data_IF_985453468216
#
_entry.id   IF_985453468216
#
_cell.length_a   1.000
_cell.length_b   1.000
_cell.length_c   1.000
_cell.angle_alpha   90.00
_cell.angle_beta   90.00
_cell.angle_gamma   90.00
#
_symmetry.space_group_name_H-M   'P 1'
#
loop_
_entity.id
_entity.type
_entity.pdbx_description
1 polymer ?
#
# COMPACT_ATOMS: atom_id res chain seq x y z
N UNK A 1 -47.40 16.28 -29.03
CA UNK A 1 -46.54 17.03 -29.11
C UNK A 1 -45.84 17.71 -28.64
N UNK A 2 -45.03 17.44 -27.68
CA UNK A 2 -44.45 18.29 -26.69
C UNK A 2 -42.58 18.58 -27.43
N UNK A 3 -42.13 19.88 -27.69
CA UNK A 3 -41.05 20.65 -27.84
C UNK A 3 -40.24 20.27 -26.83
N UNK A 4 -38.91 19.08 -27.05
CA UNK A 4 -38.43 19.23 -26.34
C UNK A 4 -37.44 20.52 -26.69
N UNK A 5 -37.09 21.46 -25.87
CA UNK A 5 -36.51 22.38 -25.45
C UNK A 5 -34.71 22.15 -25.71
N UNK A 6 -33.87 22.39 -26.33
CA UNK A 6 -33.16 22.25 -26.79
C UNK A 6 -32.09 22.77 -26.07
N UNK A 7 -31.26 22.76 -25.17
CA UNK A 7 -31.07 23.71 -24.17
C UNK A 7 -29.14 23.31 -24.78
N UNK A 8 -28.87 24.47 -25.39
CA UNK A 8 -27.50 24.23 -25.76
C UNK A 8 -26.15 24.83 -24.82
N UNK A 9 -26.97 25.87 -24.08
CA UNK A 9 -25.97 26.09 -22.91
C UNK A 9 -25.64 24.82 -21.72
N UNK A 10 -26.42 24.33 -21.44
CA UNK A 10 -25.99 23.15 -20.14
C UNK A 10 -25.06 21.71 -21.10
N UNK A 11 -25.09 21.72 -22.12
CA UNK A 11 -24.20 21.02 -22.76
C UNK A 11 -22.55 21.59 -23.13
N UNK A 12 -22.70 22.77 -23.05
CA UNK A 12 -21.07 23.92 -22.96
C UNK A 12 -20.56 23.82 -21.78
N UNK A 13 -21.32 24.18 -20.68
CA UNK A 13 -21.33 23.77 -19.01
C UNK A 13 -20.77 22.34 -18.79
N UNK A 14 -20.87 21.39 -19.38
CA UNK A 14 -20.94 20.22 -18.90
C UNK A 14 -19.56 19.80 -19.67
N UNK A 15 -19.43 20.40 -20.93
CA UNK A 15 -18.13 20.09 -21.79
C UNK A 15 -16.69 21.05 -21.10
N UNK A 16 -16.96 22.11 -20.48
CA UNK A 16 -16.31 22.95 -19.52
C UNK A 16 -15.65 22.35 -18.06
N UNK A 17 -16.42 21.41 -17.73
CA UNK A 17 -16.75 20.57 -16.87
C UNK A 17 -15.67 19.47 -16.84
N UNK A 18 -15.15 19.38 -17.90
CA UNK A 18 -14.01 17.73 -18.54
C UNK A 18 -13.16 18.58 -18.24
N UNK A 19 -11.77 17.28 -17.75
CA UNK A 19 -10.71 17.17 -17.64
C UNK A 19 -9.90 16.98 -18.76
N UNK A 20 -9.42 17.07 -19.69
CA UNK A 20 -8.48 16.03 -20.57
C UNK A 20 -7.64 15.45 -20.16
N UNK A 21 -6.68 16.16 -19.34
CA UNK A 21 -5.50 15.50 -18.51
C UNK A 21 -5.38 16.57 -17.21
N UNK A 22 -4.45 15.72 -16.26
CA UNK A 22 -4.42 16.36 -14.88
C UNK A 22 -3.12 17.70 -15.39
N UNK A 23 -3.62 18.88 -14.85
CA UNK A 23 -3.11 20.35 -15.06
C UNK A 23 -1.82 20.06 -14.35
N UNK A 24 -0.88 20.97 -14.44
CA UNK A 24 0.70 21.33 -13.77
C UNK A 24 0.43 21.42 -12.71
N UNK A 25 -0.44 22.34 -12.52
CA UNK A 25 -0.68 22.72 -10.99
C UNK A 25 -1.31 21.56 -9.78
N UNK A 26 -2.28 21.00 -10.38
CA UNK A 26 -2.70 19.65 -9.41
C UNK A 26 -1.49 19.20 -9.19
N UNK A 27 -0.35 18.25 -10.82
CA UNK A 27 0.97 17.51 -10.32
C UNK A 27 1.74 18.38 -8.42
N UNK A 28 1.85 20.14 -9.14
CA UNK A 28 2.55 21.29 -8.44
C UNK A 28 1.84 20.83 -7.11
N UNK A 29 0.71 20.79 -6.68
CA UNK A 29 -0.19 20.89 -5.72
C UNK A 29 0.05 19.50 -4.87
N UNK A 30 -0.12 18.53 -5.78
CA UNK A 30 0.48 17.02 -5.19
C UNK A 30 1.86 16.71 -4.41
N UNK A 31 2.63 17.38 -5.48
CA UNK A 31 4.21 16.95 -5.17
C UNK A 31 4.75 18.03 -3.80
N UNK A 32 3.79 18.92 -3.53
CA UNK A 32 3.78 20.10 -2.10
C UNK A 32 3.39 19.03 -1.02
N UNK A 33 2.62 18.87 -1.27
CA UNK A 33 1.65 17.92 -0.20
C UNK A 33 2.51 17.25 0.53
N UNK A 34 3.17 15.79 -0.67
CA UNK A 34 3.91 14.88 -0.41
C UNK A 34 5.23 15.09 -0.31
N UNK A 35 5.76 16.21 -0.33
CA UNK A 35 7.37 16.81 0.03
C UNK A 35 6.81 17.43 1.70
N UNK A 36 6.05 18.12 2.10
CA UNK A 36 5.40 18.46 3.79
C UNK A 36 5.47 17.06 4.25
N UNK A 37 4.77 15.95 3.62
CA UNK A 37 5.02 14.99 4.65
C UNK A 37 6.03 13.92 4.78
N UNK A 38 6.67 14.16 3.37
CA UNK A 38 8.22 13.37 3.33
C UNK A 38 9.07 14.27 4.38
N UNK A 39 8.84 15.42 4.46
CA UNK A 39 9.62 16.07 5.15
C UNK A 39 8.95 15.98 7.19
N UNK A 40 8.21 15.76 7.42
CA UNK A 40 7.41 16.10 8.69
C UNK A 40 7.15 14.22 9.30
N UNK A 41 6.71 13.97 8.50
CA UNK A 41 6.62 12.20 9.09
C UNK A 41 7.84 11.28 9.04
N UNK A 42 8.35 10.45 10.37
CA UNK A 42 8.98 9.44 10.41
C UNK A 42 8.91 8.48 11.22
N UNK A 43 7.44 7.47 10.95
CA UNK A 43 7.15 6.13 11.66
C UNK A 43 8.44 5.00 12.11
N UNK A 44 8.52 4.65 13.04
CA UNK A 44 9.37 3.80 13.86
C UNK A 44 9.63 2.53 13.20
N UNK A 45 8.35 1.95 12.53
CA UNK A 45 9.16 0.83 11.32
C UNK A 45 9.63 1.05 10.61
N UNK A 46 9.95 2.66 10.07
CA UNK A 46 11.10 3.07 8.80
C UNK A 46 12.16 2.77 9.30
N UNK A 47 12.13 3.39 10.87
CA UNK A 47 13.54 3.28 11.68
C UNK A 47 14.28 1.97 11.87
N UNK A 48 13.08 1.08 12.02
CA UNK A 48 13.76 -0.28 12.41
C UNK A 48 14.28 -0.89 10.95
N UNK A 49 13.60 -0.94 10.30
CA UNK A 49 14.20 -1.64 8.60
C UNK A 49 15.46 -0.77 8.43
N UNK A 50 15.99 0.32 8.39
CA UNK A 50 17.10 0.96 8.19
C UNK A 50 18.46 0.74 9.18
N UNK A 51 17.52 0.29 10.42
CA UNK A 51 18.53 -0.29 11.24
C UNK A 51 18.76 -1.30 10.84
N UNK A 52 18.22 -2.44 10.34
CA UNK A 52 18.37 -3.49 9.73
C UNK A 52 19.01 -3.53 8.89
N UNK A 53 18.97 -2.54 7.44
CA UNK A 53 19.86 -2.34 6.68
C UNK A 53 21.17 -1.89 6.87
N UNK A 54 21.55 -1.36 7.96
CA UNK A 54 22.78 -0.99 8.65
C UNK A 54 23.38 -2.06 8.97
N UNK A 55 22.82 -2.99 9.86
CA UNK A 55 22.95 -3.92 10.80
C UNK A 55 23.50 -5.30 9.29
N UNK A 56 22.86 -5.28 8.19
CA UNK A 56 23.48 -5.81 7.09
C UNK A 56 25.07 -5.97 6.96
N UNK A 57 25.28 -4.40 7.02
CA UNK A 57 27.02 -4.24 6.81
C UNK A 57 27.87 -4.60 7.83
N UNK A 58 27.19 -4.41 9.28
CA UNK A 58 28.04 -5.23 10.23
C UNK A 58 28.22 -6.21 9.97
N UNK A 59 26.86 -7.02 9.71
CA UNK A 59 27.14 -8.41 9.30
C UNK A 59 28.31 -8.67 8.58
N UNK A 60 27.97 -8.15 7.29
CA UNK A 60 28.78 -8.42 6.61
C UNK A 60 30.52 -8.47 6.79
N UNK A 61 30.88 -7.38 7.22
CA UNK A 61 31.98 -6.89 7.24
C UNK A 61 32.36 -7.56 8.91
N UNK A 62 31.56 -7.96 10.11
CA UNK A 62 32.29 -7.77 11.02
C UNK A 62 32.17 -9.08 11.80
N UNK A 63 30.72 -9.53 12.17
CA UNK A 63 29.99 -10.63 12.73
C UNK A 63 29.77 -11.70 11.63
N UNK A 64 29.82 -11.67 10.26
CA UNK A 64 29.43 -12.69 9.46
C UNK A 64 28.32 -12.81 9.02
N UNK A 65 28.00 -12.60 7.87
CA UNK A 65 26.42 -12.72 6.46
C UNK A 65 25.22 -13.44 7.39
N UNK A 66 26.01 -14.56 7.75
CA UNK A 66 25.17 -15.77 8.53
C UNK A 66 24.54 -15.62 10.06
N UNK A 67 24.79 -14.68 10.72
CA UNK A 67 24.35 -14.18 12.08
C UNK A 67 23.47 -13.01 11.88
N UNK A 68 23.29 -12.54 10.78
CA UNK A 68 22.62 -10.91 10.72
C UNK A 68 21.00 -11.11 11.11
N UNK A 69 19.95 -12.26 11.69
CA UNK A 69 18.89 -12.28 12.28
C UNK A 69 19.30 -12.13 13.36
N UNK A 70 20.44 -12.90 14.45
CA UNK A 70 20.41 -13.10 15.14
C UNK A 70 21.22 -11.53 15.88
N UNK A 71 21.83 -10.73 15.61
CA UNK A 71 22.68 -9.59 15.87
C UNK A 71 21.38 -8.46 15.45
N UNK A 72 21.31 -8.55 14.26
CA UNK A 72 19.40 -8.18 14.53
C UNK A 72 18.32 -8.08 15.39
N UNK A 73 18.15 -8.92 16.07
CA UNK A 73 17.42 -9.18 17.32
C UNK A 73 17.78 -8.77 18.60
N UNK A 74 19.58 -8.25 18.75
CA UNK A 74 19.68 -7.60 19.76
C UNK A 74 20.35 -6.16 19.50
N UNK A 75 19.79 -5.66 18.62
CA UNK A 75 19.23 -4.34 18.48
C UNK A 75 18.10 -3.41 19.45
N UNK A 76 18.64 -2.65 19.68
CA UNK A 76 17.83 -1.67 20.41
C UNK A 76 17.12 -0.40 19.16
N UNK A 77 15.88 -0.26 19.29
CA UNK A 77 15.44 0.58 17.76
C UNK A 77 14.58 1.36 18.45
N UNK A 78 15.01 2.80 17.87
CA UNK A 78 14.06 4.12 18.49
C UNK A 78 14.55 4.19 19.69
N UNK A 79 15.20 5.94 19.33
CA UNK A 79 15.43 6.92 20.35
C UNK A 79 13.99 7.37 21.76
N UNK A 80 12.98 7.59 21.05
CA UNK A 80 11.73 7.54 21.95
C UNK A 80 10.72 6.73 23.03
N UNK A 81 10.41 5.42 21.73
CA UNK A 81 10.54 4.39 22.59
C UNK A 81 11.29 2.95 22.25
N UNK A 82 12.00 2.99 22.86
CA UNK A 82 13.04 1.42 22.33
C UNK A 82 12.63 0.36 22.69
N UNK A 83 11.92 -0.23 20.64
CA UNK A 83 12.00 -1.68 20.79
C UNK A 83 13.25 -2.44 20.73
N UNK A 84 12.56 -3.59 20.77
CA UNK A 84 13.43 -5.09 20.87
C UNK A 84 13.69 -4.69 19.10
N UNK A 85 14.70 -5.55 18.59
CA UNK A 85 15.66 -5.49 17.08
C UNK A 85 15.02 -6.63 16.71
N UNK A 86 13.60 -6.67 16.49
CA UNK A 86 13.06 -7.88 15.76
C UNK A 86 13.60 -7.69 14.14
N UNK A 87 13.45 -8.94 13.18
CA UNK A 87 14.27 -9.17 11.83
C UNK A 87 12.83 -9.73 11.09
N UNK A 88 11.75 -8.83 10.82
CA UNK A 88 10.70 -9.51 10.67
C UNK A 88 10.89 -9.87 8.90
N UNK A 89 11.82 -9.29 8.25
CA UNK A 89 11.27 -10.16 6.83
C UNK A 89 12.66 -10.91 6.16
N UNK A 90 12.26 -11.50 5.08
CA UNK A 90 13.28 -12.06 4.41
C UNK A 90 15.14 -11.05 3.99
N UNK A 91 15.78 -11.58 3.97
CA UNK A 91 17.09 -10.74 3.77
C UNK A 91 17.29 -10.04 2.58
N UNK A 92 16.60 -10.34 1.39
CA UNK A 92 16.60 -10.36 0.23
C UNK A 92 15.87 -8.46 0.26
N UNK A 93 15.13 -7.73 0.97
CA UNK A 93 14.51 -6.91 0.96
C UNK A 93 15.76 -5.77 1.35
N UNK A 94 16.40 -6.30 3.19
CA UNK A 94 17.43 -5.27 3.24
C UNK A 94 18.37 -4.95 2.69
N UNK A 95 18.64 -5.88 1.50
CA UNK A 95 19.44 -5.81 0.04
C UNK A 95 19.46 -4.51 0.09
N UNK A 96 18.41 -4.12 -1.03
CA UNK A 96 18.65 -2.90 -1.75
C UNK A 96 18.32 -1.80 -1.03
N UNK A 97 17.94 -1.35 0.35
CA UNK A 97 17.79 -0.99 1.47
C UNK A 97 18.93 -0.39 1.98
N UNK A 98 19.54 -1.37 2.32
CA UNK A 98 21.20 -1.55 2.57
C UNK A 98 22.41 -0.78 1.76
N UNK A 99 21.95 -1.05 0.45
CA UNK A 99 22.90 -0.86 -0.71
C UNK A 99 22.68 0.81 -0.76
N UNK A 100 21.32 1.39 -0.64
CA UNK A 100 20.94 2.85 -0.29
C UNK A 100 21.17 3.75 0.39
N UNK A 101 21.67 2.67 2.24
CA UNK A 101 22.04 3.52 3.04
C UNK A 101 22.87 3.33 3.29
N UNK A 102 23.97 2.52 2.69
CA UNK A 102 25.57 2.60 2.45
C UNK A 102 26.00 3.83 3.26
N UNK A 103 25.98 5.07 2.53
CA UNK A 103 26.74 6.22 3.38
C UNK A 103 26.41 6.53 4.27
N UNK A 104 24.87 6.59 4.67
CA UNK A 104 24.62 6.40 6.42
C UNK A 104 25.13 5.35 7.28
N UNK A 105 25.59 4.46 6.52
CA UNK A 105 26.61 3.03 7.13
C UNK A 105 27.95 3.64 7.44
N UNK A 106 28.39 4.12 6.59
CA UNK A 106 29.46 4.80 6.21
C UNK A 106 30.23 6.11 7.56
N UNK A 107 28.85 7.00 7.61
CA UNK A 107 28.66 8.15 8.14
C UNK A 107 28.55 7.40 10.03
N UNK A 108 27.59 6.62 9.85
CA UNK A 108 28.18 6.48 11.49
C UNK A 108 29.26 5.40 12.00
N UNK A 109 30.02 4.64 10.92
CA UNK A 109 31.39 4.09 11.29
C UNK A 109 32.30 5.43 11.60
N UNK A 110 32.46 6.36 10.93
CA UNK A 110 33.30 7.54 11.32
C UNK A 110 33.16 8.66 12.67
N UNK A 111 31.58 8.76 12.87
CA UNK A 111 31.09 9.80 13.63
C UNK A 111 30.79 9.21 15.41
N UNK A 112 30.28 7.87 14.86
CA UNK A 112 29.85 7.14 16.37
C UNK A 112 28.57 7.74 16.56
N UNK A 113 28.09 8.48 15.58
CA UNK A 113 26.99 8.77 16.23
C UNK A 113 25.69 8.44 15.35
N UNK A 114 24.31 7.32 15.86
CA UNK A 114 23.37 6.97 15.22
C UNK A 114 22.42 7.50 14.20
N UNK A 115 21.78 7.10 13.24
CA UNK A 115 21.00 7.88 12.34
C UNK A 115 19.79 8.12 12.65
N UNK A 116 19.57 7.96 13.61
CA UNK A 116 18.07 7.86 14.19
C UNK A 116 17.87 9.52 14.85
N UNK A 117 19.32 9.97 15.43
CA UNK A 117 19.32 11.22 15.69
C UNK A 117 19.65 12.22 15.30
N UNK A 118 19.73 11.86 13.78
CA UNK A 118 20.38 13.07 12.47
C UNK A 118 18.70 12.70 11.50
N UNK A 119 18.49 14.03 10.77
CA UNK A 119 17.84 14.44 10.75
C UNK A 119 17.90 14.04 9.05
N UNK A 120 18.88 14.54 8.58
CA UNK A 120 19.18 14.51 7.34
C UNK A 120 19.58 12.83 6.98
N UNK A 121 19.81 12.05 7.62
CA UNK A 121 19.86 10.86 7.51
C UNK A 121 18.78 9.81 7.39
N UNK A 122 17.42 10.41 8.12
CA UNK A 122 16.72 10.09 8.13
C UNK A 122 15.57 10.17 7.32
N UNK A 123 16.04 11.55 6.71
CA UNK A 123 15.68 11.90 5.33
C UNK A 123 16.19 11.16 4.18
N UNK A 124 17.12 10.96 3.97
CA UNK A 124 18.26 9.67 3.13
C UNK A 124 17.07 8.60 3.20
N UNK A 125 17.12 8.18 4.28
CA UNK A 125 16.52 6.76 4.61
C UNK A 125 15.30 6.48 3.70
N UNK A 126 14.11 7.71 3.73
CA UNK A 126 12.94 8.00 3.23
C UNK A 126 12.84 7.90 1.94
N UNK A 127 14.02 9.34 1.39
CA UNK A 127 14.01 9.25 -0.29
C UNK A 127 14.44 8.02 -0.83
N UNK A 128 15.08 7.52 0.04
CA UNK A 128 15.10 5.32 -0.42
C UNK A 128 13.68 5.11 -1.08
N UNK A 129 12.97 5.12 -0.72
CA UNK A 129 11.20 4.58 -1.07
C UNK A 129 10.83 5.21 -2.10
N UNK A 130 11.28 6.32 -2.46
CA UNK A 130 10.65 7.18 -3.44
C UNK A 130 11.14 6.47 -4.81
N UNK A 131 12.35 5.39 -4.83
CA UNK A 131 13.04 4.84 -6.04
C UNK A 131 11.56 3.87 -6.08
N UNK A 132 11.32 2.70 -5.45
CA UNK A 132 9.52 1.67 -5.83
C UNK A 132 8.94 2.78 -6.41
N UNK A 133 8.37 4.06 -5.46
CA UNK A 133 7.29 4.79 -6.00
C UNK A 133 7.72 4.62 -7.44
N UNK A 134 8.74 5.90 -8.04
CA UNK A 134 8.82 5.60 -9.62
C UNK A 134 8.77 4.76 -10.23
N UNK A 135 9.24 3.46 -10.04
CA UNK A 135 9.39 2.10 -10.58
C UNK A 135 7.32 1.71 -10.57
N UNK A 136 6.47 2.33 -9.30
CA UNK A 136 4.88 2.05 -9.89
C UNK A 136 4.82 2.77 -10.77
N UNK A 137 4.96 3.60 -10.90
CA UNK A 137 4.20 4.59 -11.87
C UNK A 137 4.71 3.88 -12.86
N UNK A 138 6.13 3.72 -13.36
CA UNK A 138 6.54 3.31 -14.34
C UNK A 138 5.82 1.64 -14.79
N UNK A 139 5.69 1.10 -13.84
CA UNK A 139 5.17 -0.36 -14.33
C UNK A 139 3.48 0.20 -14.44
N UNK A 140 2.78 1.27 -13.78
CA UNK A 140 1.57 1.22 -14.34
C UNK A 140 1.17 1.73 -15.77
N UNK A 141 2.18 2.53 -16.30
CA UNK A 141 2.65 3.17 -17.44
C UNK A 141 2.85 2.02 -18.62
N UNK A 142 3.42 1.05 -17.94
CA UNK A 142 3.70 -0.75 -18.73
C UNK A 142 1.86 -1.06 -18.98
N UNK A 143 1.76 -1.40 -17.65
CA UNK A 143 0.37 -1.67 -17.01
C UNK A 143 -0.60 -0.62 -18.80
N UNK A 144 -1.23 -0.14 -17.99
CA UNK A 144 -1.86 0.93 -19.01
C UNK A 144 -1.56 0.82 -20.51
N UNK A 145 0.11 1.01 -21.27
CA UNK A 145 -0.25 0.80 -22.71
C UNK A 145 -0.61 -0.61 -23.24
N UNK A 146 -0.45 -1.47 -22.76
CA UNK A 146 -1.39 -2.57 -22.80
C UNK A 146 -3.14 -2.48 -22.60
N UNK A 147 -3.25 -2.07 -21.66
CA UNK A 147 -4.88 -2.08 -21.29
C UNK A 147 -5.56 -0.80 -21.80
N UNK A 148 -5.16 0.24 -21.65
CA UNK A 148 -5.40 1.50 -21.85
C UNK A 148 -5.58 1.81 -23.24
N UNK A 149 -4.29 1.96 -23.90
CA UNK A 149 -4.01 2.12 -25.18
C UNK A 149 -4.40 3.80 -25.21
N UNK A 150 -4.55 4.75 -24.08
CA UNK A 150 -4.33 6.01 -24.76
C UNK A 150 -3.40 6.90 -23.69
N UNK A 151 -2.43 7.50 -24.20
CA UNK A 151 -1.93 8.30 -23.18
C UNK A 151 -2.22 9.06 -21.88
N UNK A 152 -3.27 9.90 -22.69
CA UNK A 152 -4.15 10.45 -21.53
C UNK A 152 -4.44 9.77 -20.33
N UNK A 153 -5.50 8.77 -20.51
CA UNK A 153 -5.61 7.87 -19.24
C UNK A 153 -4.30 6.74 -18.92
N UNK A 154 -3.16 6.90 -19.22
CA UNK A 154 -2.14 6.38 -18.78
C UNK A 154 -1.47 7.37 -17.80
N UNK A 155 -1.73 8.47 -18.01
CA UNK A 155 -1.57 9.92 -17.02
C UNK A 155 -2.41 9.72 -16.09
N UNK A 156 -3.73 10.02 -16.33
CA UNK A 156 -4.72 9.67 -15.16
C UNK A 156 -4.54 8.55 -14.21
N UNK A 157 -4.38 7.32 -14.85
CA UNK A 157 -3.46 6.13 -13.88
C UNK A 157 -2.51 7.09 -12.69
N UNK A 158 -1.20 7.36 -13.31
CA UNK A 158 -0.32 7.51 -12.55
C UNK A 158 -0.74 8.65 -11.74
N UNK A 159 -1.59 9.99 -12.04
CA UNK A 159 -2.23 10.95 -11.17
C UNK A 159 -2.92 10.09 -10.14
N UNK A 160 -3.89 9.35 -10.57
CA UNK A 160 -4.84 8.50 -9.35
C UNK A 160 -4.05 8.03 -8.57
N UNK A 161 -2.96 6.87 -8.92
CA UNK A 161 -2.31 6.65 -7.83
C UNK A 161 -1.43 7.05 -7.21
N UNK A 162 -1.17 8.00 -7.62
CA UNK A 162 0.16 9.13 -6.88
C UNK A 162 -0.77 9.73 -5.86
N UNK A 163 -2.14 10.47 -6.07
CA UNK A 163 -2.78 11.01 -5.60
C UNK A 163 -3.89 10.33 -4.42
N UNK A 164 -3.59 8.68 -4.92
CA UNK A 164 -4.34 8.21 -3.77
C UNK A 164 -4.42 8.48 -1.43
N UNK A 165 -4.93 8.39 -1.27
CA UNK A 165 -5.07 8.53 0.04
C UNK A 165 -4.30 7.24 0.97
N UNK A 166 -4.76 6.03 0.31
CA UNK A 166 -3.64 5.06 0.84
C UNK A 166 -2.28 4.86 0.45
N UNK A 167 -1.88 5.72 -0.90
CA UNK A 167 -0.20 5.21 -1.18
C UNK A 167 0.17 6.70 -0.20
N UNK A 168 -0.22 7.53 -0.20
CA UNK A 168 0.16 9.23 0.81
C UNK A 168 0.11 8.79 2.46
N UNK A 169 -1.03 7.88 2.66
CA UNK A 169 -0.56 7.46 4.03
C UNK A 169 0.54 6.44 4.16
N UNK A 170 0.40 5.63 3.58
CA UNK A 170 1.66 4.40 3.68
C UNK A 170 2.84 4.62 3.48
N UNK A 171 3.17 5.74 2.34
CA UNK A 171 4.41 5.47 1.62
C UNK A 171 4.94 7.02 2.10
N UNK A 172 3.75 8.23 2.28
CA UNK A 172 4.32 9.76 2.63
C UNK A 172 4.03 10.17 3.99
N UNK A 173 3.28 9.37 4.93
CA UNK A 173 3.08 10.28 6.20
C UNK A 173 3.85 8.45 7.14
N UNK A 174 3.77 7.26 6.56
CA UNK A 174 3.99 6.38 7.33
C UNK A 174 5.27 5.83 7.10
N UNK A 175 6.07 5.95 5.71
CA UNK A 175 7.28 5.91 5.28
C UNK A 175 7.54 4.07 4.94
N UNK A 176 6.51 3.27 4.75
CA UNK A 176 6.23 1.77 4.57
C UNK A 176 7.01 1.29 3.44
N UNK A 177 7.74 -0.04 3.49
CA UNK A 177 8.44 -0.87 2.45
C UNK A 177 7.48 -1.05 1.24
N UNK A 178 6.04 -1.42 1.96
CA UNK A 178 5.26 -2.02 0.94
C UNK A 178 5.23 -1.63 -0.54
N UNK A 179 5.85 -0.52 -0.72
CA UNK A 179 5.86 0.28 -1.97
C UNK A 179 6.28 -0.83 -2.89
N UNK A 180 7.93 -1.42 -2.43
CA UNK A 180 8.73 -2.34 -3.11
C UNK A 180 7.32 -3.76 -3.33
N UNK A 181 7.05 -4.21 -2.41
CA UNK A 181 6.03 -5.11 -2.65
C UNK A 181 5.39 -5.16 -3.92
N UNK A 182 4.76 -3.69 -3.50
CA UNK A 182 3.72 -3.29 -5.04
C UNK A 182 4.66 -2.88 -6.48
N UNK A 183 5.76 -2.18 -6.53
CA UNK A 183 6.08 -2.28 -7.12
C UNK A 183 6.44 -3.34 -8.17
N UNK A 184 7.21 -4.93 -7.74
CA UNK A 184 7.40 -5.84 -7.89
C UNK A 184 6.22 -6.89 -8.58
N UNK A 185 5.00 -6.53 -7.96
CA UNK A 185 3.79 -7.27 -8.01
C UNK A 185 2.99 -6.71 -9.26
N UNK A 186 3.25 -4.87 -9.16
CA UNK A 186 2.95 -5.06 -10.98
C UNK A 186 3.32 -5.15 -11.92
N UNK A 187 4.46 -5.38 -11.93
CA UNK A 187 5.41 -5.66 -12.70
C UNK A 187 5.79 -6.89 -13.30
N UNK A 188 5.09 -7.78 -12.05
CA UNK A 188 4.15 -9.71 -12.45
C UNK A 188 3.40 -9.33 -13.05
N UNK A 189 2.19 -8.40 -12.74
CA UNK A 189 0.96 -8.44 -13.62
C UNK A 189 1.46 -7.66 -15.13
N UNK A 190 2.33 -7.03 -15.43
CA UNK A 190 2.85 -6.61 -16.60
C UNK A 190 3.40 -7.59 -17.00
N UNK A 191 4.05 -8.50 -16.71
CA UNK A 191 4.62 -9.66 -17.28
C UNK A 191 3.13 -11.18 -17.78
N UNK A 192 2.38 -10.98 -16.37
CA UNK A 192 1.09 -11.73 -17.00
C UNK A 192 0.02 -11.37 -17.92
N UNK A 193 0.16 -10.03 -18.48
CA UNK A 193 -0.45 -9.47 -19.29
C UNK A 193 -0.36 -10.00 -20.44
N UNK A 194 1.16 -9.53 -20.81
CA UNK A 194 2.11 -10.25 -22.19
C UNK A 194 2.53 -11.34 -22.17
N UNK A 195 1.67 -12.69 -21.34
CA UNK A 195 1.68 -13.79 -21.79
C UNK A 195 3.57 -14.25 -21.26
N UNK A 196 4.33 -13.30 -20.53
CA UNK A 196 5.79 -13.88 -20.15
C UNK A 196 6.11 -14.51 -19.28
N UNK A 197 5.54 -15.87 -18.64
CA UNK A 197 5.82 -16.76 -18.05
C UNK A 197 7.03 -16.40 -16.99
N UNK A 198 7.87 -16.74 -17.31
CA UNK A 198 9.40 -16.75 -16.92
C UNK A 198 9.77 -15.13 -15.96
N UNK A 199 9.52 -14.03 -16.67
CA UNK A 199 9.18 -12.87 -15.71
C UNK A 199 8.20 -12.69 -14.82
N UNK A 200 6.93 -13.31 -15.04
CA UNK A 200 5.74 -13.47 -13.85
C UNK A 200 6.07 -13.85 -12.59
N UNK A 201 7.09 -15.41 -12.80
CA UNK A 201 7.53 -15.73 -11.85
C UNK A 201 8.54 -15.08 -10.58
N UNK A 202 9.20 -14.52 -12.18
CA UNK A 202 10.68 -13.88 -11.19
C UNK A 202 10.01 -12.78 -10.23
N UNK A 203 9.17 -11.62 -10.97
CA UNK A 203 8.44 -10.55 -10.12
C UNK A 203 7.95 -11.03 -9.21
N UNK A 204 6.99 -11.81 -9.13
CA UNK A 204 6.14 -12.45 -7.79
C UNK A 204 7.21 -12.97 -6.80
N UNK A 205 8.07 -13.74 -7.18
CA UNK A 205 9.38 -14.13 -6.46
C UNK A 205 9.93 -12.70 -5.44
N UNK A 206 10.18 -12.28 -5.67
CA UNK A 206 10.36 -10.86 -5.52
C UNK A 206 9.52 -10.00 -5.14
N UNK A 207 8.68 -10.12 -4.69
CA UNK A 207 7.18 -9.65 -4.52
C UNK A 207 7.03 -10.31 -2.75
N UNK A 208 6.88 -11.52 -2.99
CA UNK A 208 6.76 -12.64 -1.49
C UNK A 208 7.79 -12.26 -1.07
N UNK A 209 9.34 -12.19 -1.50
CA UNK A 209 10.36 -11.40 -0.13
C UNK A 209 10.42 -10.97 0.33
N UNK A 210 9.89 -9.98 -0.31
CA UNK A 210 9.14 -8.44 0.49
C UNK A 210 8.12 -8.18 1.37
N UNK A 211 7.35 -8.96 0.81
CA UNK A 211 5.54 -9.37 1.51
C UNK A 211 5.29 -10.30 1.17
N UNK A 212 4.96 -11.84 1.97
CA UNK A 212 3.65 -12.47 1.65
C UNK A 212 2.82 -12.47 0.69
N UNK A 213 1.94 -11.21 0.99
CA UNK A 213 0.81 -10.23 0.58
C UNK A 213 0.67 -10.65 -1.03
N UNK A 214 1.70 -10.56 -1.27
CA UNK A 214 1.52 -10.81 -2.75
C UNK A 214 1.32 -11.86 -3.40
N UNK A 215 1.12 -13.26 -2.59
CA UNK A 215 0.60 -14.65 -2.68
C UNK A 215 -1.31 -14.35 -3.12
N UNK A 216 -2.14 -13.13 -2.51
CA UNK A 216 -3.02 -13.11 -2.62
C UNK A 216 -3.39 -12.30 -4.02
N UNK A 217 -2.36 -11.85 -4.78
CA UNK A 217 -2.43 -11.69 -6.51
C UNK A 217 -2.37 -12.97 -7.13
N UNK A 218 -0.98 -13.36 -6.56
CA UNK A 218 -0.22 -14.44 -7.26
C UNK A 218 -1.42 -15.62 -7.61
N UNK A 219 -1.79 -16.20 -6.61
CA UNK A 219 -2.56 -16.90 -6.26
C UNK A 219 -3.80 -17.11 -7.46
N UNK A 220 -4.56 -16.22 -7.23
CA UNK A 220 -5.76 -16.42 -8.05
C UNK A 220 -5.25 -16.18 -9.80
N UNK A 221 -4.34 -14.94 -9.87
CA UNK A 221 -4.14 -15.04 -11.22
C UNK A 221 -3.64 -16.58 -11.64
N UNK A 222 -2.47 -17.34 -11.23
CA UNK A 222 -2.03 -18.72 -11.54
C UNK A 222 -2.99 -19.23 -11.75
N UNK A 223 -4.46 -19.42 -10.91
CA UNK A 223 -5.50 -20.30 -11.08
C UNK A 223 -6.22 -19.91 -12.46
N UNK A 224 -6.51 -18.72 -12.02
CA UNK A 224 -7.37 -18.09 -13.61
C UNK A 224 -6.53 -18.46 -14.98
N UNK A 225 -5.22 -18.53 -15.02
CA UNK A 225 -4.43 -18.81 -16.20
C UNK A 225 -3.98 -20.71 -16.37
N UNK A 226 -3.73 -21.62 -15.01
CA UNK A 226 -3.55 -22.56 -15.15
C UNK A 226 -4.92 -23.36 -14.49
N UNK A 227 -4.99 -24.85 -15.12
CA UNK A 227 -6.13 -25.58 -14.44
C UNK A 227 -5.36 -26.40 -13.60
N UNK A 228 -4.19 -27.41 -14.61
CA UNK A 228 -3.74 -28.31 -14.00
C UNK A 228 -3.10 -28.51 -12.47
N UNK A 229 -2.94 -28.96 -11.65
CA UNK A 229 -2.29 -29.05 -10.11
C UNK A 229 -1.42 -29.07 -10.15
N UNK A 230 -0.75 -29.85 -11.05
CA UNK A 230 0.94 -30.28 -10.69
C UNK A 230 1.44 -28.56 -11.07
N UNK A 231 1.03 -28.37 -12.05
CA UNK A 231 1.99 -26.77 -12.38
C UNK A 231 1.23 -25.82 -11.57
N UNK A 232 0.52 -25.91 -11.02
CA UNK A 232 -0.31 -24.37 -9.89
C UNK A 232 0.72 -24.75 -8.87
N UNK A 233 0.94 -26.27 -8.44
CA UNK A 233 2.33 -26.17 -6.86
C UNK A 233 3.69 -26.06 -7.60
N UNK A 234 3.82 -25.99 -8.60
CA UNK A 234 5.29 -25.87 -9.53
C UNK A 234 5.35 -23.97 -9.47
N UNK A 235 4.52 -23.78 -9.64
CA UNK A 235 4.10 -22.27 -9.40
C UNK A 235 4.38 -21.75 -8.47
N UNK A 236 3.88 -21.87 -7.49
CA UNK A 236 3.81 -21.49 -6.20
C UNK A 236 4.99 -21.80 -5.30
N UNK A 237 6.03 -23.29 -5.65
CA UNK A 237 7.30 -23.04 -5.27
C UNK A 237 8.56 -22.35 -6.45
N UNK A 238 7.95 -22.01 -6.92
CA UNK A 238 8.68 -20.72 -8.09
C UNK A 238 8.31 -19.31 -7.10
N UNK A 239 7.01 -18.92 -7.15
CA UNK A 239 7.08 -17.99 -6.48
C UNK A 239 7.65 -17.59 -5.14
N UNK A 240 7.92 -18.94 -4.32
CA UNK A 240 8.27 -18.92 -3.13
C UNK A 240 9.68 -19.53 -2.89
N UNK A 241 10.43 -19.26 -3.97
CA UNK A 241 11.71 -19.85 -4.24
C UNK A 241 12.43 -18.95 -3.27
N UNK A 242 12.46 -17.99 -3.75
CA UNK A 242 13.75 -16.68 -2.60
C UNK A 242 13.42 -16.69 -1.48
N UNK A 243 12.27 -16.60 -1.14
CA UNK A 243 12.17 -16.96 0.55
C UNK A 243 12.42 -18.11 1.52
N UNK A 244 12.22 -19.65 0.25
CA UNK A 244 12.71 -20.55 0.87
C UNK A 244 14.18 -20.42 1.05
N UNK A 245 14.68 -20.15 -0.29
CA UNK A 245 16.40 -20.01 -0.49
C UNK A 245 16.77 -19.29 0.84
N UNK A 246 16.00 -17.79 1.30
CA UNK A 246 16.56 -17.38 2.56
C UNK A 246 16.49 -17.83 3.95
N UNK A 247 15.35 -18.85 3.91
CA UNK A 247 15.16 -19.85 5.54
C UNK A 247 15.81 -21.10 5.37
N UNK A 248 16.19 -21.32 4.46
CA UNK A 248 17.07 -22.72 4.19
C UNK A 248 18.68 -22.04 4.89
N UNK A 249 19.20 -20.91 4.19
CA UNK A 249 20.27 -20.33 4.40
C UNK A 249 20.00 -19.61 5.79
N UNK A 250 19.41 -19.12 6.26
CA UNK A 250 19.23 -18.31 7.90
C UNK A 250 18.73 -19.80 8.83
N UNK A 251 18.65 -20.54 8.55
CA UNK A 251 17.64 -21.58 9.22
C UNK A 251 18.30 -21.73 10.59
N UNK A 252 19.38 -21.60 11.14
CA UNK A 252 20.00 -21.76 12.40
C UNK A 252 19.50 -20.72 13.36
N UNK A 253 20.12 -19.38 12.23
CA UNK A 253 20.47 -17.79 12.91
C UNK A 253 19.03 -17.60 12.77
N UNK A 254 18.27 -18.00 12.54
CA UNK A 254 16.55 -17.73 12.92
C UNK A 254 15.81 -18.54 14.00
N UNK A 255 16.54 -19.96 14.00
CA UNK A 255 16.51 -20.64 15.26
C UNK A 255 16.80 -19.72 16.09
N UNK A 256 17.51 -19.57 16.16
CA UNK A 256 18.45 -18.69 17.80
C UNK A 256 18.16 -17.50 18.03
N UNK A 257 16.92 -16.74 17.09
CA UNK A 257 16.07 -15.55 17.49
C UNK A 257 14.85 -15.32 18.06
N UNK A 258 14.52 -15.01 19.31
CA UNK A 258 13.39 -14.96 19.49
C UNK A 258 12.12 -13.68 18.71
N UNK A 259 11.55 -14.63 17.92
CA UNK A 259 10.99 -13.85 17.05
C UNK A 259 9.68 -13.61 17.51
N UNK A 260 9.00 -12.34 17.75
CA UNK A 260 7.75 -12.10 18.21
C UNK A 260 7.31 -11.64 16.21
N UNK A 261 7.98 -11.37 15.54
CA UNK A 261 7.34 -11.44 14.24
C UNK A 261 7.41 -12.70 13.34
N UNK A 262 7.22 -13.84 14.19
CA UNK A 262 6.96 -15.16 13.26
C UNK A 262 5.78 -15.45 12.27
N UNK A 263 6.10 -16.33 11.19
CA UNK A 263 4.96 -16.07 10.23
C UNK A 263 4.18 -16.82 10.55
N UNK A 264 3.24 -16.97 12.37
CA UNK A 264 2.47 -17.71 12.56
C UNK A 264 1.65 -16.42 13.30
N UNK A 265 1.88 -15.42 13.22
CA UNK A 265 1.90 -14.43 13.85
C UNK A 265 1.02 -13.82 12.57
N UNK A 266 1.48 -13.99 11.41
CA UNK A 266 0.89 -13.56 10.39
C UNK A 266 -0.99 -14.68 9.90
N UNK A 267 -0.54 -15.94 9.78
CA UNK A 267 -1.49 -16.76 9.60
C UNK A 267 -2.45 -16.57 10.80
N UNK A 268 -2.28 -16.21 12.19
CA UNK A 268 -3.38 -15.61 12.67
C UNK A 268 -4.46 -14.65 12.48
N UNK A 269 -3.73 -13.84 11.66
CA UNK A 269 -4.66 -12.27 11.24
C UNK A 269 -5.29 -12.92 10.59
N UNK A 270 -4.74 -14.12 9.88
CA UNK A 270 -6.45 -14.63 8.41
C UNK A 270 -7.05 -15.56 9.46
N UNK A 271 -6.86 -15.76 10.32
CA UNK A 271 -8.23 -16.14 11.20
C UNK A 271 -8.52 -15.57 12.33
N UNK A 272 -8.14 -14.63 12.58
CA UNK A 272 -8.75 -13.27 13.57
C UNK A 272 -10.42 -13.38 13.76
N UNK A 273 -10.95 -12.66 11.81
CA UNK A 273 -12.19 -12.40 11.81
C UNK A 273 -12.64 -13.61 11.78
N UNK A 274 -13.81 -13.82 12.23
CA UNK A 274 -14.82 -14.78 12.56
C UNK A 274 -15.86 -14.62 12.34
N UNK A 275 -16.62 -15.74 11.47
CA UNK A 275 -18.17 -15.77 12.00
C UNK A 275 -18.39 -17.01 12.87
N UNK A 276 -19.34 -16.94 13.73
CA UNK A 276 -20.09 -17.95 14.36
C UNK A 276 -20.91 -18.22 13.39
N UNK A 277 -21.33 -19.44 12.99
CA UNK A 277 -22.81 -19.91 12.26
C UNK A 277 -23.15 -21.36 13.06
N UNK A 278 -23.84 -21.20 13.51
CA UNK A 278 -24.87 -22.11 14.24
C UNK A 278 -23.63 -23.61 14.76
N UNK A 279 -23.23 -22.67 15.89
CA UNK A 279 -21.75 -23.10 16.72
C UNK A 279 -20.39 -23.67 15.78
N UNK A 280 -20.17 -22.85 14.83
CA UNK A 280 -19.20 -23.84 13.70
C UNK A 280 -18.26 -22.35 13.30
N UNK A 281 -17.39 -22.37 13.90
CA UNK A 281 -16.19 -20.67 13.67
C UNK A 281 -15.66 -20.74 12.50
N UNK A 282 -16.01 -19.77 10.93
CA UNK A 282 -15.59 -19.84 10.21
C UNK A 282 -14.58 -18.76 10.09
N UNK A 283 -13.36 -18.48 9.48
CA UNK A 283 -12.76 -17.23 8.57
C UNK A 283 -13.02 -16.73 7.73
N UNK A 284 -13.59 -15.36 7.85
CA UNK A 284 -14.14 -14.62 6.74
C UNK A 284 -13.20 -14.37 5.85
N UNK A 285 -11.70 -14.40 5.91
CA UNK A 285 -10.33 -14.70 4.68
C UNK A 285 -10.97 -15.69 3.88
N UNK A 286 -10.66 -17.40 4.85
CA UNK A 286 -10.67 -18.41 4.05
C UNK A 286 -11.64 -18.69 2.84
N UNK A 287 -13.19 -17.87 3.39
CA UNK A 287 -14.48 -18.20 2.45
C UNK A 287 -14.27 -16.76 1.34
N UNK A 288 -13.87 -15.85 1.41
CA UNK A 288 -13.59 -15.12 0.59
C UNK A 288 -13.11 -15.37 -0.53
N UNK A 289 -11.56 -15.86 -0.26
CA UNK A 289 -10.52 -15.96 -1.00
C UNK A 289 -10.52 -17.27 -1.44
N UNK A 290 -11.21 -18.63 -1.09
CA UNK A 290 -11.39 -20.16 -1.75
C UNK A 290 -13.05 -19.16 -2.82
N UNK A 291 -13.53 -18.84 -2.27
CA UNK A 291 -14.78 -18.55 -2.91
C UNK A 291 -14.11 -17.76 -4.38
N UNK A 292 -13.32 -16.51 -3.98
CA UNK A 292 -12.14 -16.46 -5.61
C UNK A 292 -11.73 -17.38 -6.32
N UNK A 293 -10.76 -18.09 -5.70
CA UNK A 293 -10.40 -18.56 -6.15
C UNK A 293 -11.16 -20.18 -7.10
N UNK A 294 -12.42 -20.92 -6.58
CA UNK A 294 -13.34 -21.29 -7.10
C UNK A 294 -14.07 -20.26 -8.62
N UNK A 295 -14.26 -19.08 -8.56
CA UNK A 295 -14.49 -18.39 -9.54
C UNK A 295 -13.44 -18.07 -10.34
N UNK A 296 -12.42 -18.09 -10.00
CA UNK A 296 -10.87 -17.99 -11.07
C UNK A 296 -10.60 -19.21 -11.92
N UNK A 297 -11.16 -20.47 -11.01
CA UNK A 297 -11.04 -21.81 -11.31
C UNK A 297 -12.13 -22.18 -12.59
N UNK A 298 -13.53 -22.06 -12.82
CA UNK A 298 -14.43 -21.66 -13.32
C UNK A 298 -14.49 -21.23 -14.85
N UNK A 299 -14.18 -19.97 -14.50
CA UNK A 299 -13.85 -18.49 -15.21
C UNK A 299 -12.74 -19.41 -17.04
N UNK A 300 -14.09 -18.65 -17.71
CA UNK A 300 -13.30 -19.14 -19.09
C UNK A 300 -12.55 -17.75 -19.89
N UNK A 301 -11.60 -17.69 -19.90
CA UNK A 301 -10.92 -16.18 -21.01
C UNK A 301 -11.62 -16.33 -22.27
N UNK A 302 -12.51 -17.03 -22.70
CA UNK A 302 -13.39 -16.43 -23.63
C UNK A 302 -14.48 -16.02 -23.13
N UNK A 303 -15.02 -16.28 -22.46
CA UNK A 303 -16.30 -15.99 -21.60
C UNK A 303 -16.45 -14.34 -21.46
N UNK A 304 -15.03 -13.97 -20.95
CA UNK A 304 -14.96 -12.53 -20.08
C UNK A 304 -13.97 -11.18 -21.14
N UNK A 305 -14.33 -9.84 -20.66
CA UNK A 305 -13.13 -9.14 -21.17
C UNK A 305 -11.27 -9.39 -20.63
N UNK A 306 -10.42 -10.15 -21.07
CA UNK A 306 -9.51 -10.33 -20.59
C UNK A 306 -8.67 -9.75 -19.33
N UNK A 307 -8.44 -8.15 -20.15
CA UNK A 307 -7.95 -7.18 -19.83
C UNK A 307 -8.44 -6.60 -18.69
N UNK A 308 -9.87 -6.58 -18.14
CA UNK A 308 -10.36 -6.46 -17.38
C UNK A 308 -10.10 -6.72 -15.94
N UNK A 309 -10.32 -8.45 -16.35
CA UNK A 309 -10.13 -9.57 -15.34
C UNK A 309 -9.02 -9.65 -14.28
N UNK A 310 -7.57 -9.25 -14.98
CA UNK A 310 -6.49 -9.21 -14.35
C UNK A 310 -6.24 -8.27 -13.26
N UNK A 311 -6.89 -7.00 -13.65
CA UNK A 311 -6.92 -5.71 -12.84
C UNK A 311 -7.97 -6.31 -11.67
N UNK A 312 -9.02 -6.45 -12.15
CA UNK A 312 -9.78 -6.53 -11.04
C UNK A 312 -9.64 -8.20 -9.93
N UNK A 313 -8.95 -9.27 -10.62
CA UNK A 313 -8.55 -10.43 -9.66
C UNK A 313 -7.55 -9.97 -8.77
N UNK A 314 -6.62 -9.33 -9.28
CA UNK A 314 -5.62 -8.76 -7.87
C UNK A 314 -6.63 -7.71 -6.86
N UNK A 315 -7.34 -6.72 -7.44
CA UNK A 315 -8.23 -5.92 -6.36
C UNK A 315 -8.76 -7.18 -5.50
N UNK A 316 -9.79 -7.62 -6.08
CA UNK A 316 -10.26 -9.01 -5.45
C UNK A 316 -9.59 -9.46 -4.22
N UNK A 317 -8.43 -10.65 -5.02
CA UNK A 317 -7.08 -10.68 -4.02
C UNK A 317 -7.17 -9.97 -3.02
N UNK A 318 -6.56 -9.13 -3.03
CA UNK A 318 -6.52 -7.79 -1.96
C UNK A 318 -7.49 -7.60 -0.91
N UNK A 319 -9.04 -7.27 -1.81
CA UNK A 319 -10.17 -7.33 -0.74
C UNK A 319 -9.94 -8.74 -0.25
N UNK A 320 -10.02 -9.54 -0.46
CA UNK A 320 -10.42 -10.75 0.43
C UNK A 320 -9.42 -10.71 1.82
N UNK A 321 -8.20 -9.95 1.76
CA UNK A 321 -7.36 -10.01 2.67
C UNK A 321 -7.75 -8.67 3.86
N UNK A 322 -7.93 -7.62 3.41
CA UNK A 322 -8.37 -7.05 3.77
C UNK A 322 -9.95 -6.71 4.50
N UNK A 323 -10.88 -7.69 3.92
CA UNK A 323 -12.15 -7.39 4.51
C UNK A 323 -11.95 -8.82 5.45
N UNK A 324 -11.52 -9.67 5.29
CA UNK A 324 -11.35 -10.99 6.07
C UNK A 324 -10.16 -11.15 7.16
N UNK A 325 -9.33 -10.36 7.18
CA UNK A 325 -8.25 -10.31 8.73
C UNK A 325 -8.03 -8.90 8.98
N UNK A 326 -7.13 -8.79 10.07
CA UNK A 326 -6.66 -7.73 10.96
C UNK A 326 -5.79 -7.04 10.11
N UNK A 327 -5.98 -5.73 9.44
CA UNK A 327 -5.09 -4.96 8.92
C UNK A 327 -4.12 -4.03 9.52
N UNK A 328 -3.30 -3.74 8.87
CA UNK A 328 -2.70 -2.52 9.79
C UNK A 328 -2.99 -1.00 8.69
N UNK A 329 -2.77 -0.17 8.84
CA UNK A 329 -3.43 1.02 8.20
C UNK A 329 -2.48 1.52 6.94
N UNK A 330 -1.20 1.47 7.24
CA UNK A 330 -0.35 1.27 6.35
C UNK A 330 -0.38 0.53 5.13
N UNK A 331 -1.03 -0.76 5.33
CA UNK A 331 -0.97 -1.96 4.08
C UNK A 331 -1.43 -1.50 2.80
N UNK A 332 -2.45 -0.66 3.01
CA UNK A 332 -3.38 -0.41 1.89
C UNK A 332 -3.08 0.63 0.71
N UNK A 333 -1.54 0.02 0.31
CA UNK A 333 -0.79 1.46 -0.28
C UNK A 333 -0.94 0.21 -1.71
N UNK A 334 -1.20 -0.94 -1.27
CA UNK A 334 -1.01 -1.68 -2.42
C UNK A 334 -2.48 -1.46 -3.32
N UNK A 335 -3.41 -1.22 -2.90
CA UNK A 335 -4.92 -1.03 -3.03
C UNK A 335 -4.97 0.12 -4.59
N UNK A 336 -3.62 1.28 -4.20
CA UNK A 336 -4.08 2.04 -4.68
C UNK A 336 -3.28 1.59 -6.65
N UNK A 337 -2.81 1.62 -6.96
CA UNK A 337 -2.42 1.11 -8.24
C UNK A 337 -3.55 0.45 -9.02
N UNK A 338 -4.12 -0.97 -8.24
CA UNK A 338 -5.20 -1.40 -8.86
C UNK A 338 -6.80 -0.73 -8.83
N UNK A 339 -7.15 0.51 -7.65
CA UNK A 339 -8.44 0.92 -7.86
C UNK A 339 -8.30 2.91 -9.17
N UNK A 340 -6.89 3.02 -9.04
CA UNK A 340 -6.47 3.74 -10.17
C UNK A 340 -6.53 3.53 -11.75
N UNK A 341 -6.25 1.91 -12.04
CA UNK A 341 -6.55 1.48 -13.24
C UNK A 341 -7.75 1.04 -13.56
N UNK A 342 -8.87 0.63 -12.28
CA UNK A 342 -10.34 -0.02 -12.72
C UNK A 342 -10.85 1.60 -12.68
N UNK A 343 -10.47 2.51 -12.06
CA UNK A 343 -11.19 3.89 -12.90
C UNK A 343 -11.32 4.20 -14.06
N UNK A 344 -10.17 3.89 -14.86
CA UNK A 344 -9.89 4.11 -16.05
C UNK A 344 -10.50 2.99 -16.89
N UNK A 345 -10.54 1.65 -16.51
CA UNK A 345 -10.93 0.97 -17.34
C UNK A 345 -12.33 0.96 -17.48
N UNK A 346 -13.31 1.86 -16.41
CA UNK A 346 -14.89 1.70 -16.58
C UNK A 346 -14.89 3.33 -16.94
N UNK A 347 -14.82 3.14 -17.98
CA UNK A 347 -15.08 5.32 -17.85
C UNK A 347 -16.72 5.44 -17.76
N UNK A 348 -17.69 4.48 -18.04
CA UNK A 348 -19.34 4.87 -17.95
C UNK A 348 -19.21 5.35 -16.30
N UNK A 349 -18.23 4.78 -15.38
CA UNK A 349 -18.42 4.68 -13.78
C UNK A 349 -16.86 5.66 -13.25
N UNK A 350 -16.80 6.25 -13.86
CA UNK A 350 -15.12 7.01 -13.40
C UNK A 350 -15.55 7.35 -12.18
N UNK A 351 -16.81 8.73 -12.27
CA UNK A 351 -17.44 9.33 -11.05
C UNK A 351 -17.59 8.76 -9.73
N UNK A 352 -18.38 7.40 -10.30
CA UNK A 352 -18.60 6.91 -9.01
C UNK A 352 -17.34 6.27 -8.31
N UNK A 353 -16.44 5.61 -9.16
CA UNK A 353 -15.58 4.77 -8.34
C UNK A 353 -13.98 5.93 -7.99
N UNK A 354 -14.26 7.38 -8.27
CA UNK A 354 -13.29 8.40 -7.84
C UNK A 354 -13.56 8.33 -6.27
N UNK A 355 -15.43 8.54 -6.32
CA UNK A 355 -15.95 9.06 -4.70
C UNK A 355 -15.51 8.22 -3.55
N UNK A 356 -15.89 6.50 -4.45
CA UNK A 356 -15.90 5.44 -3.53
C UNK A 356 -14.62 5.02 -3.02
N UNK A 357 -13.62 5.21 -3.67
CA UNK A 357 -11.76 5.49 -3.38
C UNK A 357 -11.75 6.35 -2.81
N UNK A 358 -12.24 7.62 -2.47
CA UNK A 358 -12.17 9.03 -1.83
C UNK A 358 -12.54 8.66 -0.20
N UNK A 359 -13.79 7.71 -0.16
CA UNK A 359 -14.30 7.58 0.90
C UNK A 359 -13.63 6.29 1.52
N UNK A 360 -13.29 5.66 0.88
CA UNK A 360 -12.52 4.55 1.44
C UNK A 360 -11.59 4.75 2.02
N UNK A 361 -10.67 5.53 1.64
CA UNK A 361 -9.38 6.25 1.71
C UNK A 361 -9.33 6.96 2.91
N UNK A 362 -10.57 7.78 3.22
CA UNK A 362 -10.86 8.74 3.80
C UNK A 362 -10.92 7.66 5.82
N UNK A 363 -11.95 6.93 5.32
CA UNK A 363 -12.55 6.35 6.39
C UNK A 363 -11.16 5.22 7.08
N UNK A 364 -10.23 4.52 6.19
CA UNK A 364 -9.37 3.81 6.62
C UNK A 364 -8.29 4.74 7.26
N UNK A 365 -7.82 5.85 6.85
CA UNK A 365 -6.92 6.48 7.69
C UNK A 365 -7.73 7.44 8.55
N UNK A 366 -9.03 7.72 8.79
CA UNK A 366 -9.37 8.31 10.35
C UNK A 366 -9.78 6.57 11.29
N UNK A 367 -9.64 5.52 10.42
CA UNK A 367 -9.49 4.07 11.34
C UNK A 367 -8.00 4.17 11.97
N UNK A 368 -7.18 4.76 11.02
CA UNK A 368 -5.61 4.47 11.23
C UNK A 368 -5.53 5.42 12.61
N UNK A 369 -5.85 6.70 12.71
CA UNK A 369 -5.82 8.00 13.20
C UNK A 369 -6.51 7.37 14.90
N UNK A 370 -7.30 6.40 14.85
CA UNK A 370 -8.22 6.17 15.70
C UNK A 370 -7.58 5.34 16.69
N UNK A 371 -6.85 3.87 15.98
CA UNK A 371 -6.11 2.92 16.59
C UNK A 371 -4.74 3.00 16.73
N UNK A 372 -3.76 3.77 15.82
CA UNK A 372 -2.54 3.73 15.56
C UNK A 372 -2.04 5.30 15.67
N UNK A 373 -2.69 6.16 16.27
CA UNK A 373 -2.69 7.91 16.63
C UNK A 373 -1.12 8.03 17.18
N UNK A 374 -0.44 7.11 17.96
CA UNK A 374 0.65 7.07 18.26
C UNK A 374 1.80 7.11 16.94
N UNK A 375 1.22 6.30 15.84
CA UNK A 375 2.33 6.49 14.25
C UNK A 375 2.39 7.22 13.99
N UNK A 376 1.10 8.82 13.82
CA UNK A 376 1.74 9.66 13.69
C UNK A 376 2.08 10.84 14.55
N UNK A 377 2.01 10.52 15.72
CA UNK A 377 2.49 11.08 16.80
C UNK A 377 3.80 11.00 17.00
N UNK A 378 4.13 10.06 17.23
CA UNK A 378 5.60 9.53 17.39
C UNK A 378 6.79 10.11 16.16
N UNK A 379 6.31 11.12 15.14
CA UNK A 379 7.09 11.36 14.23
C UNK A 379 8.54 12.38 15.13
N UNK A 380 9.29 11.81 15.29
CA UNK A 380 10.84 12.24 15.43
C UNK A 380 10.98 13.67 14.61
N UNK A 381 10.60 13.61 13.30
CA UNK A 381 11.08 15.22 12.23
C UNK A 381 10.73 16.47 12.24
N UNK A 382 9.18 16.06 12.89
CA UNK A 382 8.62 17.99 13.47
C UNK A 382 8.93 17.99 14.70
N UNK A 383 9.68 17.04 15.42
CA UNK A 383 10.56 18.32 16.78
C UNK A 383 11.71 18.78 16.00
N UNK A 384 12.50 17.87 15.24
CA UNK A 384 13.50 18.38 14.30
C UNK A 384 13.48 20.04 13.85
N UNK A 385 12.67 19.77 13.05
CA UNK A 385 11.91 21.06 12.35
C UNK A 385 11.48 22.09 13.03
N UNK A 386 10.77 21.83 14.22
CA UNK A 386 9.58 22.70 14.73
C UNK A 386 10.34 23.06 15.74
N UNK A 387 11.64 22.34 16.59
CA UNK A 387 11.99 22.68 17.69
C UNK A 387 12.96 23.84 17.59
N UNK A 388 13.81 24.05 16.49
CA UNK A 388 14.32 25.63 16.18
C UNK A 388 13.05 26.54 16.36
N UNK A 389 12.15 26.68 15.46
CA UNK A 389 10.97 27.39 15.28
C UNK A 389 10.92 27.91 16.30
N UNK A 390 10.42 26.97 17.20
CA UNK A 390 9.39 27.02 18.55
C UNK A 390 10.76 26.85 20.18
N UNK A 391 11.57 27.57 19.67
CA UNK A 391 12.36 27.92 20.65
C UNK A 391 12.75 27.31 22.14
N UNK A 392 12.82 25.55 21.61
CA UNK A 392 13.49 24.35 22.28
C UNK A 392 12.22 23.91 23.17
N UNK A 393 10.81 24.23 22.55
CA UNK A 393 9.71 23.62 23.76
C UNK A 393 9.69 22.48 23.01
N UNK A 394 9.30 21.77 23.75
CA UNK A 394 9.36 19.97 23.47
C UNK A 394 7.54 20.00 22.96
N UNK A 395 7.41 19.62 21.47
CA UNK A 395 6.21 19.48 20.93
C UNK A 395 6.47 18.22 21.44
N UNK A 396 4.91 17.98 21.96
CA UNK A 396 4.25 16.55 22.25
C UNK A 396 3.61 16.01 20.88
N UNK A 397 3.63 15.55 20.43
CA UNK A 397 2.53 14.94 19.12
C UNK A 397 1.32 14.86 19.92
N UNK A 398 0.23 14.94 18.97
CA UNK A 398 -1.26 14.45 19.45
C UNK A 398 -1.20 13.49 19.77
N UNK A 399 -1.75 12.56 20.39
CA UNK A 399 -2.05 11.03 19.94
C UNK A 399 -3.23 10.70 20.00
N UNK A 400 -3.77 11.17 18.56
CA UNK A 400 -5.19 10.77 18.48
C UNK A 400 -5.89 9.78 18.89
N UNK A 401 -5.76 8.42 19.29
CA UNK A 401 -5.52 7.35 20.38
C UNK A 401 -6.57 7.71 20.90
N UNK A 402 -5.54 8.47 21.94
CA UNK A 402 -5.90 9.25 23.45
C UNK A 402 -6.91 9.97 23.30
N UNK A 403 -7.10 11.08 22.16
CA UNK A 403 -8.14 12.49 21.87
C UNK A 403 -9.35 12.04 21.59
N UNK A 404 -9.61 10.68 20.74
CA UNK A 404 -11.13 9.95 20.44
C UNK A 404 -11.35 9.14 21.77
N UNK A 405 -10.26 8.62 22.78
CA UNK A 405 -10.76 7.22 23.62
C UNK A 405 -11.09 8.92 25.12
N UNK A 406 -10.90 10.13 24.86
CA UNK A 406 -11.06 10.86 26.20
C UNK A 406 -12.41 11.74 25.84
N UNK A 407 -13.00 11.79 24.51
CA UNK A 407 -14.01 12.52 23.91
C UNK A 407 -15.75 11.95 24.61
N UNK A 408 -15.70 10.39 24.60
CA UNK A 408 -16.31 9.48 25.27
C UNK A 408 -16.06 7.84 25.83
N UNK A 409 -16.30 7.46 26.72
CA UNK A 409 -16.29 5.83 27.14
C UNK A 409 -16.69 4.93 26.03
N UNK A 410 -16.49 4.91 25.38
CA UNK A 410 -17.36 3.87 24.05
C UNK A 410 -17.08 4.67 22.52
N UNK A 411 -17.21 5.87 22.56
CA UNK A 411 -17.29 6.55 21.54
C UNK A 411 -15.98 5.94 19.93
N UNK A 412 -15.23 5.62 20.86
CA UNK A 412 -13.90 5.59 19.82
C UNK A 412 -14.49 4.09 19.24
N UNK A 413 -15.12 2.99 20.02
CA UNK A 413 -15.57 1.52 19.33
C UNK A 413 -16.62 2.14 18.64
N UNK A 414 -17.50 2.63 18.70
CA UNK A 414 -18.43 2.98 17.56
C UNK A 414 -18.03 3.60 16.55
N UNK A 415 -16.96 4.89 16.51
CA UNK A 415 -16.29 5.16 15.24
C UNK A 415 -15.75 4.35 14.36
N UNK A 416 -15.06 3.40 15.34
CA UNK A 416 -14.14 2.61 14.61
C UNK A 416 -14.98 1.56 13.57
N UNK A 417 -16.33 1.10 14.22
CA UNK A 417 -17.25 -0.02 13.61
C UNK A 417 -17.54 0.78 12.44
N UNK A 418 -18.26 2.15 12.20
CA UNK A 418 -18.51 3.04 11.51
C UNK A 418 -17.86 3.00 10.24
N UNK A 419 -16.60 3.99 10.27
CA UNK A 419 -15.57 3.40 9.61
C UNK A 419 -15.27 2.39 9.17
N UNK A 420 -14.84 0.83 9.74
CA UNK A 420 -14.29 -0.27 9.04
C UNK A 420 -16.06 -0.31 8.31
N UNK A 421 -17.66 -0.29 8.66
CA UNK A 421 -18.16 -0.41 7.87
C UNK A 421 -18.15 0.43 6.58
N UNK A 422 -18.02 1.96 6.57
CA UNK A 422 -17.35 2.11 5.22
C UNK A 422 -16.73 2.08 4.69
N UNK A 423 -15.77 1.46 5.26
CA UNK A 423 -14.08 1.13 4.25
C UNK A 423 -14.80 -0.24 3.44
N UNK A 424 -15.17 -1.10 3.90
CA UNK A 424 -15.79 -2.25 4.01
C UNK A 424 -17.03 -2.29 2.48
N UNK A 425 -18.09 -1.45 2.68
CA UNK A 425 -18.76 -1.29 2.00
C UNK A 425 -18.19 -0.76 0.84
N UNK A 426 -17.69 0.19 0.83
CA UNK A 426 -17.15 1.10 -0.16
C UNK A 426 -15.87 0.26 -1.24
N UNK A 427 -15.39 -0.60 -0.58
CA UNK A 427 -14.52 -1.92 -1.03
C UNK A 427 -15.83 -2.89 -2.23
N UNK A 428 -16.14 -3.26 -1.31
CA UNK A 428 -17.44 -4.02 -2.12
C UNK A 428 -18.42 -3.79 -2.79
N UNK A 429 -18.49 -2.15 -2.88
CA UNK A 429 -19.39 -1.61 -3.58
C UNK A 429 -18.54 -1.75 -4.93
N UNK A 430 -17.08 -1.50 -4.71
CA UNK A 430 -15.97 -1.04 -5.63
C UNK A 430 -16.24 -2.69 -6.41
N UNK A 431 -15.81 -3.91 -6.32
CA UNK A 431 -15.81 -4.99 -6.45
C UNK A 431 -16.83 -5.31 -7.13
N UNK A 432 -18.32 -5.10 -7.00
CA UNK A 432 -19.77 -5.23 -7.86
C UNK A 432 -19.52 -4.47 -8.93
N UNK A 433 -19.27 -3.29 -8.95
CA UNK A 433 -19.41 -2.30 -9.87
C UNK A 433 -18.76 -2.35 -11.06
N UNK A 434 -17.12 -2.92 -10.80
CA UNK A 434 -16.28 -3.35 -11.73
C UNK A 434 -15.86 -4.94 -11.60
N UNK A 435 -17.39 -5.58 -11.49
CA UNK A 435 -17.13 -7.06 -11.45
C UNK A 435 -16.99 -7.29 -13.28
N UNK A 436 -16.27 -8.33 -13.36
CA UNK A 436 -15.81 -8.30 -15.08
C UNK A 436 -16.79 -9.17 -15.89
N UNK A 437 -17.72 -8.62 -15.89
CA UNK A 437 -18.98 -9.75 -16.55
C UNK A 437 -18.53 -10.30 -17.91
N UNK A 438 -19.56 -10.67 -18.85
CA UNK A 438 -19.80 -10.88 -20.36
C UNK A 438 -19.07 -9.47 -21.29
N UNK A 439 -18.53 -10.05 -22.23
CA UNK A 439 -18.30 -8.31 -22.91
C UNK A 439 -19.34 -7.92 -23.31
N UNK A 440 -18.84 -6.71 -22.40
CA UNK A 440 -19.82 -5.36 -23.02
C UNK A 440 -18.98 -4.23 -23.77
N UNK A 441 -19.30 -4.04 -24.91
CA UNK A 441 -18.98 -3.17 -25.18
C UNK A 441 -18.38 -1.45 -24.40
N UNK A 442 -18.03 -1.55 -23.96
CA UNK A 442 -17.18 0.05 -23.14
C UNK A 442 -17.33 1.28 -23.64
N UNK A 443 -18.06 2.20 -23.44
CA UNK A 443 -17.83 3.48 -24.45
C UNK A 443 -16.38 3.78 -24.32
N UNK A 444 -15.90 4.14 -24.99
CA UNK A 444 -14.35 4.72 -25.14
C UNK A 444 -14.26 6.25 -25.03
N UNK A 445 -15.21 6.81 -24.73
CA UNK A 445 -14.87 8.18 -24.12
C UNK A 445 -15.42 8.29 -22.76
N UNK A 446 -14.06 8.63 -22.36
CA UNK A 446 -13.65 9.02 -20.45
C UNK A 446 -14.17 10.63 -20.23
N UNK A 447 -15.22 10.38 -19.53
CA UNK A 447 -15.91 12.29 -18.96
C UNK A 447 -14.82 11.88 -17.05
N UNK A 448 -13.95 12.97 -17.62
CA UNK A 448 -13.20 12.96 -15.64
C UNK A 448 -13.78 14.67 -15.19
N UNK A 449 -15.03 13.96 -14.47
CA UNK A 449 -15.44 15.40 -13.76
C UNK A 449 -14.55 16.19 -12.74
N UNK A 450 -14.02 17.39 -13.16
CA UNK A 450 -13.55 18.37 -12.52
C UNK A 450 -13.59 18.41 -10.85
N UNK A 451 -14.90 18.40 -10.45
CA UNK A 451 -15.53 18.94 -9.14
C UNK A 451 -14.97 17.47 -8.42
N UNK A 452 -15.19 16.23 -8.88
CA UNK A 452 -15.01 15.13 -8.12
C UNK A 452 -13.26 14.42 -7.69
N UNK A 453 -12.65 15.09 -8.64
CA UNK A 453 -11.21 15.57 -8.78
C UNK A 453 -10.63 16.14 -7.87
N UNK A 454 -11.20 17.41 -7.95
CA UNK A 454 -10.84 18.46 -6.78
C UNK A 454 -11.58 17.81 -5.49
N UNK A 455 -12.37 17.76 -5.44
CA UNK A 455 -13.06 17.37 -3.77
C UNK A 455 -11.89 16.10 -3.32
N UNK A 456 -11.58 15.10 -4.62
CA UNK A 456 -10.84 14.21 -3.93
C UNK A 456 -9.30 14.63 -3.60
N UNK A 457 -8.89 15.58 -4.20
CA UNK A 457 -7.37 16.19 -4.06
C UNK A 457 -7.41 17.06 -2.69
N UNK A 458 -8.62 17.89 -2.45
CA UNK A 458 -9.03 18.49 -1.46
C UNK A 458 -9.27 17.72 -0.04
N UNK A 459 -9.66 16.77 -0.18
CA UNK A 459 -9.75 15.61 1.10
C UNK A 459 -8.66 14.89 1.24
N UNK A 460 -8.31 14.42 0.58
CA UNK A 460 -6.83 13.66 0.54
C UNK A 460 -5.45 14.62 1.11
N UNK A 461 -5.41 15.77 0.81
CA UNK A 461 -4.50 16.62 1.15
C UNK A 461 -5.19 17.20 2.58
N UNK A 462 -6.17 17.40 2.84
CA UNK A 462 -6.66 17.64 4.17
C UNK A 462 -6.38 16.40 5.41
N UNK A 463 -6.54 15.22 5.11
CA UNK A 463 -5.95 14.18 5.41
C UNK A 463 -4.79 14.08 5.93
N UNK A 464 -3.85 13.94 5.07
CA UNK A 464 -2.44 13.73 5.06
C UNK A 464 -1.86 15.44 5.78
N UNK A 465 -2.35 15.99 5.70
CA UNK A 465 -2.07 17.28 6.73
C UNK A 465 -2.84 17.49 8.39
N UNK A 466 -3.65 16.86 8.12
CA UNK A 466 -4.67 16.59 9.64
C UNK A 466 -3.51 16.63 11.18
N UNK A 467 -3.00 15.43 11.29
CA UNK A 467 -1.91 15.69 11.77
C UNK A 467 -0.71 16.38 12.87
N UNK A 468 -0.14 17.31 10.97
CA UNK A 468 0.36 18.30 11.11
C UNK A 468 -0.52 19.66 11.99
N UNK A 469 -1.25 19.79 11.82
CA UNK A 469 -2.05 20.82 11.55
C UNK A 469 -2.25 20.78 13.49
N UNK A 470 -2.81 19.24 13.68
CA UNK A 470 -3.05 19.23 15.30
C UNK A 470 -1.74 19.63 15.71
N UNK A 471 -0.74 20.02 16.05
CA UNK A 471 0.34 20.16 16.07
C UNK A 471 0.50 21.65 16.70
N UNK A 472 -0.24 22.27 15.73
CA UNK A 472 0.03 23.62 15.42
C UNK A 472 -1.74 24.41 16.59
N UNK A 473 -2.69 23.74 16.83
CA UNK A 473 -3.83 23.93 17.82
C UNK A 473 -4.09 23.69 18.62
N UNK A 474 -3.33 22.44 19.34
CA UNK A 474 -3.54 21.65 20.57
C UNK A 474 -2.01 22.04 21.15
#
# INVERSE_FOLDING_TARGET
MRKELYRPEKNKLHKEMLLDKPSSWWWGGLGLIMFICLLNYCYVDLQMIVRHSINFWNSLFKDGILHFYRTGSQLTIGNANPQSGEVPYDIWIYLPIAVWNLPTYIWEQITGLTFETNFVALLWARIGNLFPFVGCNWAICKIGELLLKENKKIIWACYFFSSSMFLINGLFCLGQIDIFNTFFMLMGMAAYIRKDRKKFFIWFALAVTCKMFALFVFIPLLVLNEKRILYIIRGLLAALSLSLLSKIIFFYDKMATPTQFDERRFLRLLFERRLDLVGITVSVFVILFLALLIWCWYTKYEDINREYVVIWVAFAGYSCFFLGATTLPYWAVVYSPFVALLILLYPERTKILIWLETAAGAAYFIMGLCNYGYAYAASANIRWMLAGILNGREIRGVDFSRLFDNLSEGAGQNIEALLTGVFITTIAAMLIITWPGRKKQHKDEMEIDKGSVFARFALNSFFALLPLMAYFII
#
